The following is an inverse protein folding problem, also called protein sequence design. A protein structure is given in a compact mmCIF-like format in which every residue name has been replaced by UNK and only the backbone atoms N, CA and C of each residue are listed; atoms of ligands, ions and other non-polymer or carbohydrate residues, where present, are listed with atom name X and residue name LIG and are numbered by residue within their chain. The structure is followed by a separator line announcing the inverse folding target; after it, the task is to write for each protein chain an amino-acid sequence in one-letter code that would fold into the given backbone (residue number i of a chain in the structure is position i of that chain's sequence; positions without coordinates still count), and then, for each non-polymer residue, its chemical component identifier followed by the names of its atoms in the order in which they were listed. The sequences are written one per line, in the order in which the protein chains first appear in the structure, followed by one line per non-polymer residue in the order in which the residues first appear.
data_IF_306344657381
#
_entry.id   IF_306344657381
#
_cell.length_a   1.000
_cell.length_b   1.000
_cell.length_c   1.000
_cell.angle_alpha   90.00
_cell.angle_beta   90.00
_cell.angle_gamma   90.00
#
_symmetry.space_group_name_H-M   'P 1'
#
loop_
_entity.id
_entity.type
_entity.pdbx_description
1 polymer ?
#
# COMPACT_ATOMS: atom_id res chain seq x y z
N UNK A 1 20.41 -7.95 2.64
CA UNK A 1 19.19 -8.37 3.49
C UNK A 1 18.24 -9.62 3.03
N UNK A 2 17.56 -9.82 2.11
CA UNK A 2 16.77 -10.78 1.58
C UNK A 2 15.68 -10.79 3.14
N UNK A 3 14.72 -9.45 2.58
CA UNK A 3 13.59 -9.62 3.64
C UNK A 3 12.49 -10.46 3.16
N UNK A 4 11.46 -10.69 3.90
CA UNK A 4 10.31 -11.33 3.37
C UNK A 4 9.47 -10.55 2.70
N UNK A 5 9.21 -9.23 3.11
CA UNK A 5 8.95 -8.04 2.05
C UNK A 5 9.93 -7.35 1.41
N UNK A 6 9.43 -6.64 0.37
CA UNK A 6 10.32 -5.38 0.01
C UNK A 6 9.15 -4.61 -0.72
N UNK A 7 9.50 -2.85 -0.60
CA UNK A 7 8.23 -2.27 -1.43
C UNK A 7 8.74 -1.98 -3.15
N UNK A 8 7.89 -2.15 -3.55
CA UNK A 8 8.36 -1.80 -5.49
C UNK A 8 7.02 -0.48 -5.50
N UNK A 9 7.74 0.44 -5.65
CA UNK A 9 7.10 1.47 -6.06
C UNK A 9 6.82 2.03 -7.64
N UNK A 10 5.36 1.48 -8.29
CA UNK A 10 5.34 1.07 -9.42
C UNK A 10 4.80 1.89 -10.01
N UNK A 11 5.98 2.66 -10.68
CA UNK A 11 6.26 3.94 -11.94
C UNK A 11 6.70 5.14 -11.76
N UNK A 12 6.88 6.27 -12.81
CA UNK A 12 7.12 7.39 -12.34
C UNK A 12 6.03 8.18 -12.41
N UNK A 13 6.71 9.37 -11.29
CA UNK A 13 5.56 10.48 -11.05
C UNK A 13 5.99 11.64 -10.28
N UNK A 14 5.03 12.69 -10.73
CA UNK A 14 5.91 13.72 -9.86
C UNK A 14 5.57 13.72 -8.36
N UNK A 15 6.24 13.96 -7.48
CA UNK A 15 6.34 13.60 -6.42
C UNK A 15 6.96 14.61 -5.00
N UNK A 16 5.65 15.43 -4.69
CA UNK A 16 5.91 16.34 -3.76
C UNK A 16 5.72 17.48 -4.16
N UNK A 17 5.69 19.05 -3.42
CA UNK A 17 5.02 19.99 -4.03
C UNK A 17 6.61 20.84 -4.34
N UNK A 18 7.89 20.28 -4.04
CA UNK A 18 9.01 21.12 -4.35
C UNK A 18 9.69 20.54 -5.73
N UNK A 19 8.87 20.11 -6.82
CA UNK A 19 9.16 20.10 -8.02
C UNK A 19 9.77 18.69 -8.27
N UNK A 20 10.16 17.61 -7.61
CA UNK A 20 10.64 16.63 -7.65
C UNK A 20 9.99 15.58 -8.44
N UNK A 21 10.44 14.89 -9.08
CA UNK A 21 9.76 13.40 -9.62
C UNK A 21 10.91 12.20 -9.48
N UNK A 22 9.26 11.06 -9.17
CA UNK A 22 9.97 9.87 -8.34
C UNK A 22 10.29 9.41 -9.80
N UNK A 23 11.64 8.55 -10.41
CA UNK A 23 11.90 8.13 -11.92
C UNK A 23 11.75 6.54 -11.37
N UNK A 24 10.92 5.74 -11.68
CA UNK A 24 10.43 4.30 -11.91
C UNK A 24 9.95 3.97 -13.39
N UNK A 25 10.93 3.82 -14.47
CA UNK A 25 9.78 3.43 -15.41
C UNK A 25 9.38 1.99 -15.92
N UNK A 26 8.26 1.61 -16.68
CA UNK A 26 8.41 0.65 -16.74
C UNK A 26 9.21 -0.63 -16.78
N UNK A 27 10.41 -0.45 -17.74
CA UNK A 27 11.60 -0.84 -17.56
C UNK A 27 11.68 -1.56 -16.45
N UNK A 28 12.34 -0.12 -15.91
CA UNK A 28 13.15 -0.66 -14.54
C UNK A 28 11.90 -1.74 -13.21
N UNK A 29 10.58 -0.98 -13.63
CA UNK A 29 9.74 -2.12 -12.78
C UNK A 29 9.80 -3.43 -13.10
N UNK A 30 10.13 -3.57 -14.30
CA UNK A 30 10.51 -5.29 -14.70
C UNK A 30 11.43 -5.87 -14.29
N UNK A 31 12.27 -4.73 -14.30
CA UNK A 31 14.10 -5.58 -13.82
C UNK A 31 14.25 -5.72 -12.33
N UNK A 32 13.05 -4.61 -11.32
CA UNK A 32 13.00 -4.89 -10.13
C UNK A 32 12.30 -6.40 -9.88
N UNK A 33 11.06 -6.42 -9.97
CA UNK A 33 10.17 -6.94 -9.79
C UNK A 33 10.91 -8.63 -10.27
N UNK A 34 11.66 -8.76 -11.44
CA UNK A 34 12.34 -10.32 -11.41
C UNK A 34 13.18 -10.14 -10.42
N UNK A 35 14.50 -9.15 -9.94
CA UNK A 35 15.33 -9.48 -9.33
C UNK A 35 14.97 -9.92 -7.90
N UNK A 36 13.39 -9.38 -7.38
CA UNK A 36 12.95 -9.29 -5.72
C UNK A 36 11.95 -11.10 -5.80
N UNK A 37 11.72 -10.95 -7.18
CA UNK A 37 11.22 -12.97 -7.16
C UNK A 37 12.14 -13.62 -7.72
N UNK A 38 13.60 -13.57 -8.22
CA UNK A 38 14.30 -14.01 -7.75
C UNK A 38 15.73 -14.08 -6.44
N UNK A 39 15.11 -13.47 -5.88
CA UNK A 39 15.86 -13.18 -4.37
C UNK A 39 14.60 -14.28 -3.52
N UNK A 40 13.97 -14.41 -4.09
CA UNK A 40 12.49 -15.09 -3.11
C UNK A 40 11.66 -14.24 -1.99
N UNK A 41 11.99 -13.13 -2.82
CA UNK A 41 11.40 -11.84 -1.50
C UNK A 41 9.87 -11.57 -2.12
N UNK A 42 9.02 -10.93 -1.42
CA UNK A 42 7.45 -11.11 -1.45
C UNK A 42 7.30 -9.45 -2.04
N UNK A 43 7.27 -8.77 -3.37
CA UNK A 43 7.47 -7.51 -3.66
C UNK A 43 5.52 -7.09 -3.05
N UNK A 44 5.84 -6.12 -2.49
CA UNK A 44 4.92 -4.94 -2.15
C UNK A 44 4.41 -3.78 -3.13
N UNK A 45 3.81 -4.06 -3.96
CA UNK A 45 3.94 -3.35 -5.24
C UNK A 45 2.81 -1.87 -4.57
N UNK A 46 3.54 -1.04 -4.29
CA UNK A 46 3.04 0.55 -4.72
C UNK A 46 2.23 1.26 -5.65
N UNK A 47 1.37 1.79 -5.64
CA UNK A 47 0.57 2.15 -6.43
C UNK A 47 -0.07 3.97 -6.30
N UNK A 48 0.39 4.69 -6.94
CA UNK A 48 0.24 6.27 -6.70
C UNK A 48 -1.34 6.32 -7.33
N UNK A 49 -1.29 6.08 -8.58
CA UNK A 49 -2.45 6.28 -9.33
C UNK A 49 -3.14 4.81 -10.18
N UNK A 50 -4.38 5.69 -10.87
CA UNK A 50 -4.77 4.16 -12.33
C UNK A 50 -4.04 3.75 -13.31
N UNK A 51 -3.08 4.43 -13.43
CA UNK A 51 -1.85 4.24 -14.50
C UNK A 51 -0.95 3.27 -14.10
N UNK A 52 -0.43 3.74 -12.72
CA UNK A 52 0.53 2.54 -12.24
C UNK A 52 -0.57 1.36 -11.88
N UNK A 53 -1.81 1.01 -11.23
CA UNK A 53 -2.47 0.09 -11.20
C UNK A 53 -2.55 -0.93 -12.55
N UNK A 54 -2.49 0.04 -13.56
CA UNK A 54 -2.76 -0.87 -14.30
C UNK A 54 -1.28 -1.59 -15.14
N UNK A 55 -0.25 -0.60 -14.76
CA UNK A 55 0.99 -1.32 -14.88
C UNK A 55 1.34 -2.47 -14.33
N UNK A 56 1.19 -2.08 -12.80
CA UNK A 56 1.37 -3.43 -12.00
C UNK A 56 0.36 -4.98 -12.14
N UNK A 57 -0.74 -4.35 -13.03
CA UNK A 57 -1.31 -5.42 -13.20
C UNK A 57 -0.95 -6.47 -14.48
N UNK A 58 -0.25 -5.53 -15.25
CA UNK A 58 0.62 -5.86 -16.89
C UNK A 58 2.02 -6.89 -15.98
N UNK A 59 2.76 -6.64 -15.03
CA UNK A 59 3.58 -7.26 -14.18
C UNK A 59 3.04 -8.37 -13.86
N UNK A 60 2.07 -8.47 -13.36
CA UNK A 60 0.94 -9.68 -12.67
C UNK A 60 1.06 -10.93 -13.77
N UNK A 61 0.16 -10.52 -15.25
CA UNK A 61 -0.28 -11.16 -15.87
C UNK A 61 1.36 -11.40 -16.74
N UNK A 62 2.15 -11.02 -16.71
CA UNK A 62 3.84 -10.83 -17.20
C UNK A 62 4.13 -11.97 -16.52
N UNK A 63 3.48 -12.81 -15.24
CA UNK A 63 4.45 -13.77 -13.88
C UNK A 63 5.45 -12.88 -13.47
N UNK A 64 5.38 -12.16 -13.20
CA UNK A 64 6.24 -11.39 -12.31
C UNK A 64 6.39 -11.02 -11.21
N UNK A 65 4.87 -10.97 -11.15
CA UNK A 65 4.93 -11.39 -9.13
C UNK A 65 3.90 -12.44 -8.97
N UNK A 66 4.27 -13.28 -7.98
CA UNK A 66 4.24 -14.34 -7.83
C UNK A 66 2.23 -14.11 -6.87
N UNK A 67 1.79 -15.10 -7.39
CA UNK A 67 0.44 -15.18 -6.82
C UNK A 67 0.55 -15.53 -5.31
N UNK A 68 -0.47 -15.33 -4.28
CA UNK A 68 -1.38 -14.27 -4.24
C UNK A 68 -0.29 -12.82 -4.27
N UNK A 69 -0.91 -11.69 -5.22
CA UNK A 69 -0.56 -10.59 -5.14
C UNK A 69 -0.42 -9.56 -3.93
N UNK A 70 0.94 -8.62 -4.28
CA UNK A 70 0.53 -7.80 -2.75
C UNK A 70 0.81 -6.06 -3.06
N UNK A 71 -0.58 -5.54 -2.90
CA UNK A 71 -0.44 -4.36 -3.54
C UNK A 71 -1.07 -3.12 -2.50
N UNK A 72 -0.32 -2.04 -1.89
CA UNK A 72 -0.70 -1.16 -1.61
C UNK A 72 -0.76 0.34 -2.34
N UNK A 73 -2.52 0.84 -2.51
CA UNK A 73 -3.09 2.15 -2.45
C UNK A 73 -2.39 2.89 -1.95
N UNK A 74 -1.88 4.02 -2.36
CA UNK A 74 -0.90 5.26 -1.96
C UNK A 74 -1.84 6.30 -2.28
N UNK A 75 -2.79 6.98 -1.09
CA UNK A 75 -3.28 8.24 -1.58
C UNK A 75 -2.53 9.40 -0.73
N UNK A 76 -3.28 10.57 -1.13
CA UNK A 76 -2.83 11.47 -1.05
C UNK A 76 -1.42 12.00 -1.61
N UNK A 77 -0.52 11.83 -1.72
CA UNK A 77 0.57 12.31 -2.45
C UNK A 77 0.07 13.06 -2.89
N UNK A 78 1.03 14.63 -3.28
CA UNK A 78 0.64 15.45 -4.49
C UNK A 78 0.89 14.64 -5.58
N UNK A 79 0.17 15.12 -6.61
CA UNK A 79 0.27 14.28 -7.81
C UNK A 79 -0.15 13.38 -8.33
N UNK A 80 -0.63 12.60 -7.17
CA UNK A 80 -0.71 11.12 -7.20
C UNK A 80 -2.14 11.65 -7.06
N UNK A 81 -2.72 10.28 -6.94
CA UNK A 81 -4.75 9.83 -6.48
C UNK A 81 -4.75 10.47 -5.17
N UNK A 82 -6.07 11.45 -5.25
CA UNK A 82 -6.51 11.71 -3.77
C UNK A 82 -7.01 10.74 -2.54
N UNK A 83 -6.61 11.04 -1.41
CA UNK A 83 -6.60 10.41 -0.22
C UNK A 83 -8.71 10.38 -0.16
N UNK A 84 -9.64 10.07 -0.84
CA UNK A 84 -10.59 9.85 -1.56
C UNK A 84 -11.56 8.31 -1.41
N UNK A 85 -12.36 8.84 -1.30
CA UNK A 85 -13.06 6.99 -1.09
C UNK A 85 -13.18 6.91 -2.87
N UNK A 86 -13.47 7.43 -3.47
CA UNK A 86 -13.77 7.24 -5.14
C UNK A 86 -12.60 6.64 -6.00
N UNK A 87 -11.57 6.92 -5.13
CA UNK A 87 -9.91 7.34 -5.59
C UNK A 87 -9.67 5.87 -5.26
N UNK A 88 -9.83 5.37 -4.01
CA UNK A 88 -9.58 3.95 -3.31
C UNK A 88 -9.98 3.21 -3.85
N UNK A 89 -11.51 3.57 -3.97
CA UNK A 89 -12.15 2.05 -4.85
C UNK A 89 -11.83 1.96 -5.87
N UNK A 90 -11.79 2.76 -7.28
CA UNK A 90 -11.32 2.86 -8.12
C UNK A 90 -9.93 2.21 -8.37
N UNK A 91 -9.01 2.19 -7.25
CA UNK A 91 -8.12 1.52 -7.34
C UNK A 91 -7.97 0.43 -7.27
N UNK A 92 -8.51 0.11 -6.18
CA UNK A 92 -8.77 -1.76 -5.43
C UNK A 92 -9.15 -2.33 -6.25
N UNK A 93 -10.16 -1.94 -6.84
CA UNK A 93 -10.83 -2.83 -8.46
C UNK A 93 -10.47 -3.11 -9.67
N UNK A 94 -9.35 -1.84 -9.44
CA UNK A 94 -8.50 -2.10 -10.68
C UNK A 94 -7.81 -3.31 -10.37
N UNK A 95 -7.15 -3.82 -9.81
CA UNK A 95 -6.00 -4.59 -8.62
C UNK A 95 -6.36 -6.20 -9.68
N UNK A 96 -4.97 -7.01 -9.59
CA UNK A 96 -5.66 -8.53 -10.15
C UNK A 96 -6.54 -8.99 -8.85
N UNK A 97 -7.48 -9.72 -9.44
CA UNK A 97 -8.36 -10.85 -8.65
C UNK A 97 -7.61 -11.36 -7.87
N UNK A 98 -8.28 -11.97 -6.42
CA UNK A 98 -7.47 -12.67 -5.46
C UNK A 98 -6.20 -11.79 -5.18
N UNK A 99 -6.27 -10.77 -5.25
CA UNK A 99 -4.59 -10.19 -4.66
C UNK A 99 -4.89 -9.82 -3.08
N UNK A 100 -3.82 -9.53 -2.00
CA UNK A 100 -3.98 -8.62 -1.26
C UNK A 100 -3.58 -7.65 -1.19
N UNK A 101 -4.16 -6.22 -0.87
CA UNK A 101 -4.11 -5.06 -1.26
C UNK A 101 -4.14 -4.33 0.43
N UNK A 102 -3.71 -3.24 0.56
CA UNK A 102 -3.95 -2.19 1.47
C UNK A 102 -4.09 -1.18 1.36
N UNK A 103 -4.64 -0.19 2.05
CA UNK A 103 -4.53 1.42 1.67
C UNK A 103 -4.31 2.35 2.77
N UNK A 104 -3.92 3.14 2.66
CA UNK A 104 -3.45 4.70 3.52
C UNK A 104 -3.50 5.78 2.83
N UNK A 105 -3.60 6.86 3.74
CA UNK A 105 -3.70 8.19 3.37
C UNK A 105 -2.34 8.70 4.53
N UNK A 106 -2.26 9.88 3.63
CA UNK A 106 -0.99 11.01 4.52
C UNK A 106 -1.68 11.72 5.70
N UNK A 107 -1.00 11.88 6.60
CA UNK A 107 -1.39 12.86 7.35
C UNK A 107 -2.71 12.75 7.84
N UNK A 108 -3.44 13.86 7.97
CA UNK A 108 -5.04 14.34 8.82
C UNK A 108 -5.99 12.72 8.23
N UNK A 109 -5.50 12.59 7.06
CA UNK A 109 -6.67 11.33 6.59
C UNK A 109 -5.81 9.97 6.50
N UNK A 110 -4.91 9.76 7.20
CA UNK A 110 -4.48 8.27 7.81
C UNK A 110 -5.62 8.02 8.12
N UNK A 111 -6.36 7.99 9.47
CA UNK A 111 -7.27 7.82 10.09
C UNK A 111 -8.97 7.54 9.28
N UNK A 112 -9.16 8.51 8.85
CA UNK A 112 -10.07 8.29 7.39
C UNK A 112 -10.11 6.90 6.39
N UNK A 113 -8.49 6.89 6.10
CA UNK A 113 -8.09 5.99 4.92
C UNK A 113 -8.01 4.50 5.63
N UNK A 114 -7.95 4.41 7.11
CA UNK A 114 -7.95 3.08 7.73
C UNK A 114 -9.55 2.55 7.51
N UNK A 115 -10.26 3.41 8.09
CA UNK A 115 -11.79 2.97 7.87
C UNK A 115 -12.07 3.02 6.57
N UNK A 116 -11.40 3.33 5.31
CA UNK A 116 -12.03 3.43 4.02
C UNK A 116 -11.75 1.84 3.39
N UNK A 117 -10.46 1.52 3.50
CA UNK A 117 -9.79 0.49 3.24
C UNK A 117 -10.56 -0.81 4.28
N UNK A 118 -10.69 -0.88 5.14
CA UNK A 118 -11.75 -2.19 5.80
C UNK A 118 -13.17 -2.23 5.14
N UNK A 119 -14.00 -0.94 5.01
CA UNK A 119 -15.02 -1.34 4.38
C UNK A 119 -15.24 -1.79 2.98
N UNK A 120 -13.61 -1.49 2.28
CA UNK A 120 -13.74 -1.90 0.59
C UNK A 120 -12.80 -3.85 0.61
N UNK A 121 -12.89 -3.98 2.23
CA UNK A 121 -11.95 -5.42 2.30
C UNK A 121 -10.74 -5.70 2.12
N UNK A 122 -10.11 -4.11 2.12
CA UNK A 122 -8.57 -4.09 1.90
C UNK A 122 -7.57 -4.38 3.48
N UNK A 123 -6.33 -4.47 3.57
CA UNK A 123 -6.09 -4.16 4.75
C UNK A 123 -5.68 -2.55 5.11
N UNK A 124 -4.52 -2.44 5.78
CA UNK A 124 -4.47 -1.03 6.52
C UNK A 124 -2.96 -0.62 6.60
N UNK A 125 -2.30 0.57 6.56
CA UNK A 125 -0.91 0.89 6.74
C UNK A 125 -1.10 2.17 7.72
N UNK A 126 -0.58 2.72 8.38
CA UNK A 126 -0.38 3.48 9.78
C UNK A 126 0.89 3.74 9.94
N UNK A 127 1.57 5.24 10.67
CA UNK A 127 3.05 5.24 11.09
C UNK A 127 3.43 6.63 10.55
N UNK A 128 4.25 6.81 11.81
CA UNK A 128 5.01 8.24 11.44
C UNK A 128 5.24 8.56 9.77
N UNK A 129 5.84 7.69 9.31
CA UNK A 129 6.07 7.39 7.82
C UNK A 129 5.12 8.71 7.34
N UNK A 130 3.90 7.92 7.25
CA UNK A 130 2.66 8.75 6.41
C UNK A 130 2.26 10.26 7.60
N UNK A 131 2.00 9.74 8.61
CA UNK A 131 1.28 10.84 9.91
C UNK A 131 2.26 11.05 11.13
N UNK A 132 2.73 12.28 11.24
CA UNK A 132 3.16 12.94 12.58
C UNK A 132 2.05 13.25 13.72
N UNK A 133 1.08 13.15 13.65
CA UNK A 133 -0.11 13.62 14.58
C UNK A 133 -0.84 12.62 14.87
N UNK A 134 -1.15 12.83 16.46
CA UNK A 134 -2.16 11.51 16.73
C UNK A 134 -3.87 12.78 16.54
N UNK A 135 -3.33 14.02 17.15
CA UNK A 135 -4.24 14.86 16.64
C UNK A 135 -4.20 16.17 16.39
N UNK A 136 -5.05 16.76 15.95
CA UNK A 136 -4.29 18.24 15.70
C UNK A 136 -3.38 18.65 16.84
N UNK A 137 -2.36 19.01 16.41
CA UNK A 137 -1.29 19.69 16.83
C UNK A 137 -0.51 18.89 18.41
N UNK A 138 -0.90 17.82 18.26
CA UNK A 138 -0.68 16.74 19.33
C UNK A 138 0.59 15.57 18.46
N UNK A 139 1.11 15.49 18.77
CA UNK A 139 2.49 14.81 18.02
C UNK A 139 1.85 12.80 18.41
N UNK A 140 2.04 12.32 17.56
CA UNK A 140 2.07 10.59 17.76
C UNK A 140 3.51 10.11 17.66
N UNK A 141 3.37 8.79 18.49
CA UNK A 141 4.27 7.61 18.32
C UNK A 141 3.71 6.63 17.31
N UNK A 142 4.45 5.48 16.73
CA UNK A 142 3.97 4.61 15.61
C UNK A 142 3.02 3.60 16.56
N UNK A 143 3.10 3.70 18.48
CA UNK A 143 2.04 3.02 19.33
C UNK A 143 0.79 3.12 19.19
N UNK A 144 0.77 4.59 19.35
CA UNK A 144 -0.51 5.62 19.11
C UNK A 144 -1.45 5.43 17.88
N UNK A 145 -0.35 5.24 16.62
CA UNK A 145 -1.19 5.17 15.59
C UNK A 145 -1.97 3.77 15.41
N UNK A 146 -1.06 2.82 15.71
CA UNK A 146 -1.39 1.45 15.70
C UNK A 146 -2.93 1.34 16.37
N UNK A 147 -2.13 1.81 17.95
CA UNK A 147 -3.59 1.65 18.54
C UNK A 147 -4.82 2.17 18.25
N UNK A 148 -5.05 3.18 17.76
CA UNK A 148 -5.91 4.34 16.84
C UNK A 148 -6.45 3.61 15.50
N UNK A 149 -5.75 2.53 15.00
CA UNK A 149 -5.84 1.53 13.62
C UNK A 149 -6.72 0.94 14.53
N UNK A 150 -6.30 0.00 15.25
CA UNK A 150 -6.54 -1.39 15.22
C UNK A 150 -8.01 -0.65 15.93
N UNK A 151 -7.86 -0.06 16.99
CA UNK A 151 -9.84 0.31 18.18
C UNK A 151 -10.76 0.71 16.55
N UNK A 152 -10.53 1.36 15.28
CA UNK A 152 -11.23 1.47 14.35
C UNK A 152 -11.63 -0.26 13.63
N UNK A 153 -10.59 -0.57 13.46
CA UNK A 153 -11.43 -2.31 13.02
C UNK A 153 -11.68 -2.77 13.74
N UNK A 154 -11.64 -2.69 15.22
CA UNK A 154 -12.48 -3.67 16.21
C UNK A 154 -13.91 -3.29 16.14
N UNK A 155 -13.93 -2.16 16.40
CA UNK A 155 -15.38 -1.31 16.80
C UNK A 155 -16.11 -1.84 14.84
N UNK A 156 -15.42 -2.03 13.75
CA UNK A 156 -16.20 -2.03 12.69
C UNK A 156 -15.97 -4.06 12.51
N UNK A 157 -15.75 -4.72 13.37
CA UNK A 157 -16.14 -5.87 13.74
C UNK A 157 -15.13 -6.81 12.95
N UNK A 158 -13.96 -6.55 12.79
CA UNK A 158 -12.76 -7.12 12.44
C UNK A 158 -11.80 -7.48 13.54
N UNK A 159 -10.65 -7.77 13.54
CA UNK A 159 -9.53 -8.26 13.81
C UNK A 159 -8.55 -7.85 13.46
N UNK A 160 -7.28 -7.36 14.46
CA UNK A 160 -5.89 -7.35 13.81
C UNK A 160 -5.41 -8.69 13.97
N UNK A 161 -4.58 -9.49 12.46
CA UNK A 161 -3.75 -10.21 13.26
C UNK A 161 -1.90 -10.20 13.27
N UNK A 162 -1.93 -11.22 13.85
CA UNK A 162 -0.47 -11.37 14.20
C UNK A 162 0.62 -12.04 12.74
N UNK A 163 1.54 -11.61 13.02
CA UNK A 163 2.93 -11.68 11.79
C UNK A 163 2.63 -13.27 11.24
N UNK A 164 2.99 -14.03 12.30
CA UNK A 164 2.31 -15.58 11.81
C UNK A 164 1.18 -15.52 10.59
N UNK A 165 0.18 -15.21 11.00
CA UNK A 165 -1.60 -15.22 10.71
C UNK A 165 -1.20 -14.22 9.09
N UNK A 166 -0.33 -13.27 9.48
CA UNK A 166 -0.20 -12.20 8.14
C UNK A 166 0.57 -12.73 6.81
N UNK A 167 1.42 -13.89 7.29
CA UNK A 167 2.51 -14.67 6.30
C UNK A 167 1.62 -15.47 5.82
N UNK A 168 0.74 -16.51 6.36
CA UNK A 168 0.25 -17.24 5.98
C UNK A 168 -0.59 -16.76 4.39
N UNK A 169 -1.67 -15.89 5.19
CA UNK A 169 -2.48 -15.00 4.57
C UNK A 169 -1.84 -14.59 3.06
N UNK A 170 -0.51 -13.33 3.41
CA UNK A 170 0.71 -13.49 2.25
C UNK A 170 0.72 -14.31 1.13
N UNK A 171 1.28 -15.66 2.12
CA UNK A 171 1.96 -16.46 0.96
C UNK A 171 3.30 -16.44 1.47
N UNK A 172 3.90 -16.32 2.17
CA UNK A 172 5.40 -15.84 2.65
C UNK A 172 5.59 -16.85 3.58
N UNK A 173 6.39 -17.60 3.41
CA UNK A 173 7.85 -18.80 3.49
C UNK A 173 8.44 -18.55 4.63
#
# INVERSE_FOLDING_TARGET
LRPEICTLDCGTINFGNGNETYVNPASWCRQMATMIRDYGVKPEVEVFDLGQVRLASALYDEGLLDAPGLFQVCLGIPWGAGADTRSMMAMADGLPAGSNWAGFGISRMQMPMVAQAMLLGGNVRVGLEDNIYLDRGVLASNGDLVERATQIIERMGGRVVGPDEAREKLGIK
#
